data_IF_659816320894
#
_entry.id   IF_659816320894
#
_cell.length_a   1.000
_cell.length_b   1.000
_cell.length_c   1.000
_cell.angle_alpha   90.00
_cell.angle_beta   90.00
_cell.angle_gamma   90.00
#
_symmetry.space_group_name_H-M   'P 1'
#
loop_
_entity.id
_entity.type
_entity.pdbx_description
1 polymer ?
#
# COMPACT_ATOMS: atom_id res chain seq x y z
N UNK A 1 12.42 -2.87 1.75
CA UNK A 1 12.87 -3.18 2.99
C UNK A 1 14.13 -2.56 2.91
N UNK A 2 14.98 -1.60 1.77
CA UNK A 2 15.85 -0.39 1.88
C UNK A 2 15.63 0.30 2.61
N UNK A 3 14.60 0.94 2.40
CA UNK A 3 14.22 2.54 3.29
C UNK A 3 13.88 2.04 4.64
N UNK A 4 13.65 1.15 4.72
CA UNK A 4 13.29 1.12 6.31
C UNK A 4 14.75 0.73 7.26
N UNK A 5 15.52 -0.37 6.43
CA UNK A 5 16.80 -0.35 6.75
C UNK A 5 17.57 0.61 6.84
N UNK A 6 17.62 1.66 6.46
CA UNK A 6 18.14 3.39 6.06
C UNK A 6 17.35 4.05 7.39
N UNK A 7 16.05 3.94 7.41
CA UNK A 7 15.34 4.22 8.53
C UNK A 7 15.61 4.12 9.67
N UNK A 8 15.47 2.63 10.29
CA UNK A 8 15.82 1.80 11.76
C UNK A 8 17.54 2.43 11.50
N UNK A 9 18.12 2.56 10.89
CA UNK A 9 19.96 2.94 10.97
C UNK A 9 19.71 4.27 11.87
N UNK A 10 19.49 5.30 10.85
CA UNK A 10 19.26 6.63 11.31
C UNK A 10 18.75 6.96 12.48
N UNK A 11 17.27 6.44 13.29
CA UNK A 11 17.12 6.11 14.45
C UNK A 11 17.87 5.35 15.73
N UNK A 12 19.23 4.84 15.07
CA UNK A 12 20.12 3.98 16.01
C UNK A 12 19.97 2.89 16.55
N UNK A 13 19.67 2.09 15.39
CA UNK A 13 19.28 0.66 15.86
C UNK A 13 20.81 0.41 14.59
N UNK A 14 20.95 -0.92 15.22
CA UNK A 14 22.05 -1.57 14.76
C UNK A 14 21.23 -2.93 13.53
N UNK A 15 21.49 -2.30 12.46
CA UNK A 15 20.69 -3.33 11.64
C UNK A 15 21.34 -4.08 10.96
N UNK A 16 20.62 -5.12 10.53
CA UNK A 16 21.41 -6.74 9.92
C UNK A 16 20.31 -7.04 8.46
N UNK A 17 20.64 -7.38 7.59
CA UNK A 17 19.60 -7.68 6.39
C UNK A 17 19.65 -9.19 6.42
N UNK A 18 18.67 -9.79 5.88
CA UNK A 18 18.60 -11.30 5.11
C UNK A 18 18.05 -10.99 4.12
N UNK A 19 18.50 -11.26 3.16
CA UNK A 19 17.65 -11.44 1.80
C UNK A 19 18.14 -12.81 0.66
N UNK A 20 17.39 -13.30 0.21
CA UNK A 20 17.73 -14.80 -0.94
C UNK A 20 18.54 -14.32 -1.51
N UNK A 21 18.93 -13.36 -2.10
CA UNK A 21 19.56 -12.98 -3.43
C UNK A 21 20.72 -12.00 -2.89
N UNK A 22 21.72 -12.41 -3.71
CA UNK A 22 22.79 -11.46 -3.28
C UNK A 22 22.27 -9.59 -3.22
N UNK A 23 21.96 -8.58 -2.60
CA UNK A 23 22.11 -7.22 -2.84
C UNK A 23 22.99 -6.76 -1.84
N UNK A 24 23.00 -5.59 -2.98
CA UNK A 24 24.57 -4.33 -2.15
C UNK A 24 23.70 -3.43 -1.19
N UNK A 25 24.21 -3.76 -0.63
CA UNK A 25 23.80 -3.25 0.98
C UNK A 25 25.08 -2.52 2.17
N UNK A 26 24.90 -1.93 2.67
CA UNK A 26 25.65 -0.82 3.95
C UNK A 26 25.60 -2.02 5.13
N UNK A 27 24.82 -2.96 5.15
CA UNK A 27 24.60 -3.16 6.10
C UNK A 27 24.97 -4.85 6.24
N UNK A 28 25.00 -5.17 7.33
CA UNK A 28 25.75 -7.13 7.68
C UNK A 28 24.96 -7.49 6.95
N UNK A 29 25.14 -8.72 6.40
CA UNK A 29 24.41 -9.75 5.80
C UNK A 29 24.32 -11.00 6.72
N UNK A 30 22.94 -11.66 6.94
CA UNK A 30 22.64 -12.46 7.64
C UNK A 30 22.37 -13.53 6.94
N UNK A 31 22.78 -15.02 6.57
CA UNK A 31 22.43 -16.16 5.90
C UNK A 31 21.60 -17.29 6.09
N UNK A 32 21.78 -17.26 7.49
CA UNK A 32 20.55 -18.05 8.25
C UNK A 32 20.11 -17.00 9.46
N UNK A 33 18.96 -16.27 9.09
CA UNK A 33 18.08 -15.45 9.68
C UNK A 33 17.43 -16.40 11.04
N UNK A 34 17.26 -17.35 10.98
CA UNK A 34 16.48 -18.54 11.54
C UNK A 34 17.53 -19.22 12.84
N UNK A 35 18.40 -18.87 12.28
CA UNK A 35 19.74 -19.28 13.91
C UNK A 35 20.05 -18.32 14.71
N UNK A 36 19.53 -17.43 14.03
CA UNK A 36 19.83 -15.93 15.07
C UNK A 36 18.40 -14.94 15.11
N UNK A 37 17.53 -15.16 15.25
CA UNK A 37 16.10 -14.46 15.15
C UNK A 37 15.79 -14.57 16.62
N UNK A 38 16.65 -14.92 17.69
CA UNK A 38 15.87 -14.48 18.88
C UNK A 38 17.46 -13.42 19.53
N UNK A 39 18.31 -13.23 18.69
CA UNK A 39 19.74 -12.27 18.46
C UNK A 39 18.43 -10.67 18.30
N UNK A 40 17.43 -10.14 17.88
CA UNK A 40 16.79 -9.07 17.02
C UNK A 40 15.98 -8.49 18.63
N UNK A 41 15.96 -7.92 18.86
CA UNK A 41 14.94 -6.56 19.74
C UNK A 41 13.80 -6.81 18.72
N UNK A 42 14.34 -6.58 17.36
CA UNK A 42 12.98 -6.26 16.34
C UNK A 42 13.28 -6.29 14.78
N UNK A 43 12.25 -6.91 14.30
CA UNK A 43 12.22 -7.97 13.66
C UNK A 43 11.49 -7.12 11.87
N UNK A 44 11.78 -7.36 10.96
CA UNK A 44 10.89 -6.49 10.03
C UNK A 44 10.97 -7.34 8.40
N UNK A 45 9.31 -7.65 8.81
CA UNK A 45 8.72 -8.69 7.19
C UNK A 45 8.86 -7.52 5.71
N UNK A 46 9.87 -7.55 5.43
CA UNK A 46 9.79 -6.42 3.73
C UNK A 46 10.37 -7.51 2.69
N UNK A 47 9.90 -8.64 2.46
CA UNK A 47 9.93 -9.31 0.89
C UNK A 47 8.32 -9.16 0.78
N UNK A 48 7.96 -9.30 -0.68
CA UNK A 48 6.58 -9.46 -1.15
C UNK A 48 6.04 -10.45 -0.53
N UNK A 49 4.14 -10.15 -1.12
CA UNK A 49 3.58 -10.44 -0.10
C UNK A 49 3.38 -12.11 0.17
N UNK A 50 3.44 -12.82 -1.05
CA UNK A 50 3.63 -14.32 -0.95
C UNK A 50 4.44 -14.66 0.17
N UNK A 51 6.09 -14.43 -0.45
CA UNK A 51 6.67 -15.10 0.85
C UNK A 51 6.70 -14.07 2.07
N UNK A 52 6.18 -13.21 2.36
CA UNK A 52 6.09 -12.28 3.99
C UNK A 52 4.48 -13.61 4.51
N UNK A 53 3.57 -14.29 3.94
CA UNK A 53 3.03 -15.33 4.68
C UNK A 53 4.02 -16.58 5.15
N UNK A 54 4.76 -17.00 4.42
CA UNK A 54 5.27 -17.86 4.82
C UNK A 54 6.58 -17.85 6.13
N UNK A 55 6.90 -16.45 5.90
CA UNK A 55 7.97 -16.16 6.51
C UNK A 55 7.71 -15.88 8.18
N UNK A 56 6.26 -15.22 8.30
CA UNK A 56 5.21 -15.13 9.62
C UNK A 56 4.92 -16.41 10.07
N UNK A 57 4.15 -16.97 9.40
CA UNK A 57 4.35 -18.84 9.62
C UNK A 57 5.93 -19.53 10.05
N UNK A 58 6.87 -19.11 9.55
CA UNK A 58 8.24 -19.81 10.27
C UNK A 58 8.63 -19.22 11.02
N UNK A 59 8.30 -17.70 11.15
CA UNK A 59 8.44 -16.82 12.81
C UNK A 59 7.53 -16.90 13.84
N UNK A 60 6.19 -17.74 13.84
CA UNK A 60 5.63 -18.41 14.53
C UNK A 60 6.04 -19.42 14.96
N UNK A 61 6.24 -20.54 14.45
CA UNK A 61 6.95 -21.34 14.98
C UNK A 61 8.45 -21.06 16.26
N UNK A 62 9.34 -20.93 15.44
CA UNK A 62 10.32 -19.95 16.12
C UNK A 62 10.24 -19.08 17.53
N UNK A 63 8.99 -18.60 17.12
CA UNK A 63 8.87 -18.21 18.42
C UNK A 63 9.42 -16.36 19.12
N UNK A 64 9.96 -15.57 18.19
CA UNK A 64 10.80 -14.69 18.50
C UNK A 64 10.92 -13.70 19.86
N UNK A 65 11.36 -13.45 20.22
CA UNK A 65 10.99 -12.28 21.39
C UNK A 65 11.06 -11.20 20.96
N UNK A 66 11.53 -10.75 20.58
CA UNK A 66 11.42 -9.11 19.67
C UNK A 66 10.03 -8.90 19.05
N UNK A 67 9.80 -7.64 19.01
CA UNK A 67 8.76 -7.00 18.01
C UNK A 67 9.00 -7.71 16.28
N UNK A 68 7.61 -8.39 16.36
CA UNK A 68 7.84 -8.34 14.68
C UNK A 68 6.82 -7.60 13.89
N UNK A 69 7.54 -6.83 12.66
CA UNK A 69 6.37 -6.61 12.33
C UNK A 69 6.07 -6.79 10.25
N UNK A 70 5.39 -6.53 9.14
CA UNK A 70 5.29 -6.58 8.00
C UNK A 70 5.60 -5.21 7.61
N UNK A 71 5.69 -4.75 6.39
CA UNK A 71 5.51 -3.40 5.51
C UNK A 71 4.66 -3.53 3.89
N UNK A 72 3.99 -4.97 4.08
CA UNK A 72 3.14 -5.55 2.68
C UNK A 72 1.88 -4.48 2.75
N UNK A 73 1.82 -3.84 1.45
CA UNK A 73 0.70 -3.46 1.17
C UNK A 73 -0.31 -3.69 1.21
N UNK A 74 -0.83 -4.95 1.26
CA UNK A 74 -1.94 -5.53 1.61
C UNK A 74 -1.81 -6.73 3.22
N UNK A 75 -3.30 -7.00 3.37
CA UNK A 75 -2.73 -7.81 4.22
C UNK A 75 -3.55 -9.08 4.30
N UNK A 76 -4.57 -9.54 3.13
CA UNK A 76 -5.28 -10.49 3.24
C UNK A 76 -4.28 -11.56 2.53
N UNK A 77 -3.39 -11.48 1.85
CA UNK A 77 -2.07 -12.44 1.75
C UNK A 77 -1.63 -12.91 2.82
N UNK A 78 -1.27 -12.63 3.56
CA UNK A 78 -0.79 -12.48 4.94
C UNK A 78 -1.03 -12.93 6.00
N UNK A 79 -2.66 -12.88 6.29
CA UNK A 79 -3.47 -13.37 7.46
C UNK A 79 -3.33 -14.38 8.08
N UNK A 80 -2.65 -15.48 7.64
CA UNK A 80 -2.32 -16.88 8.06
C UNK A 80 -1.33 -16.63 9.04
N UNK A 81 -0.34 -15.80 8.66
CA UNK A 81 0.74 -15.87 8.75
C UNK A 81 0.46 -14.61 10.12
N UNK A 82 0.11 -13.82 10.36
CA UNK A 82 -0.46 -12.96 11.11
C UNK A 82 -1.29 -13.68 12.29
N UNK A 83 -2.28 -14.47 11.79
CA UNK A 83 -2.86 -15.15 12.66
C UNK A 83 -2.09 -16.28 13.18
N UNK A 84 -1.66 -17.06 12.84
CA UNK A 84 0.29 -17.61 13.59
C UNK A 84 0.83 -16.91 14.43
N UNK A 85 1.30 -15.71 14.10
CA UNK A 85 2.07 -14.96 14.87
C UNK A 85 1.69 -14.75 16.38
N UNK A 86 0.42 -14.05 16.09
CA UNK A 86 -0.64 -13.87 17.45
C UNK A 86 -1.04 -14.94 18.18
N UNK A 87 -1.18 -16.09 17.49
CA UNK A 87 -1.82 -17.18 18.77
C UNK A 87 -0.69 -18.22 19.35
N UNK A 88 0.53 -17.95 18.69
CA UNK A 88 1.71 -18.26 19.30
C UNK A 88 2.28 -17.14 20.10
N UNK A 89 1.86 -16.18 20.39
CA UNK A 89 2.13 -15.66 21.37
C UNK A 89 3.36 -14.50 21.37
N UNK A 90 3.56 -14.53 20.22
CA UNK A 90 4.61 -13.47 19.64
C UNK A 90 4.37 -12.09 19.64
N UNK A 91 5.40 -11.17 19.70
CA UNK A 91 4.64 -9.72 19.85
C UNK A 91 4.41 -9.25 18.19
N UNK A 92 3.17 -9.38 17.77
CA UNK A 92 3.03 -8.72 15.94
C UNK A 92 2.13 -7.83 16.35
N UNK A 93 2.41 -6.88 14.93
CA UNK A 93 1.76 -5.79 14.46
C UNK A 93 1.65 -5.92 12.96
N UNK A 94 1.03 -5.11 12.51
CA UNK A 94 1.62 -5.21 10.62
C UNK A 94 1.13 -3.29 10.64
N UNK A 95 2.35 -3.46 9.79
CA UNK A 95 2.60 -1.98 9.26
C UNK A 95 2.17 -1.87 7.58
N UNK A 96 1.52 -0.41 7.38
CA UNK A 96 1.85 -0.23 5.47
C UNK A 96 2.39 1.28 6.01
N UNK A 97 3.65 1.48 5.12
CA UNK A 97 4.10 2.83 5.06
C UNK A 97 3.03 3.03 3.50
N UNK A 98 2.38 4.33 3.39
CA UNK A 98 1.93 4.62 2.37
C UNK A 98 2.10 5.50 1.50
N UNK A 99 3.85 5.23 1.00
CA UNK A 99 4.65 5.46 0.48
C UNK A 99 5.83 4.39 0.04
N UNK A 100 6.24 5.24 -1.21
CA UNK A 100 7.32 4.36 -2.15
C UNK A 100 9.22 4.45 -1.55
N UNK A 101 10.05 3.61 -1.70
CA UNK A 101 10.97 3.84 -1.25
C UNK A 101 12.06 4.89 -1.56
N UNK A 102 11.45 5.73 -1.99
CA UNK A 102 12.24 6.79 -2.29
C UNK A 102 12.47 8.52 -1.72
N UNK A 103 10.79 7.79 -0.57
CA UNK A 103 10.52 9.01 -0.14
C UNK A 103 11.91 9.54 1.28
N UNK A 104 12.04 10.81 1.12
CA UNK A 104 13.26 11.05 1.96
C UNK A 104 12.48 11.66 3.52
N UNK A 105 11.12 12.58 3.20
CA UNK A 105 10.61 13.49 4.52
C UNK A 105 9.16 12.58 4.78
N UNK A 106 8.83 12.73 5.82
CA UNK A 106 7.71 12.13 6.27
C UNK A 106 6.56 12.83 6.50
N UNK A 107 6.79 14.11 6.17
CA UNK A 107 5.50 14.99 6.53
C UNK A 107 4.19 15.23 5.08
N UNK A 108 3.26 15.10 5.89
CA UNK A 108 2.04 14.61 5.12
C UNK A 108 2.20 13.08 4.54
N UNK A 109 2.77 12.05 5.09
CA UNK A 109 2.84 10.62 4.69
C UNK A 109 1.79 10.21 5.75
N UNK A 110 1.51 8.85 5.21
CA UNK A 110 0.94 7.99 6.30
C UNK A 110 1.40 6.53 6.60
N UNK A 111 1.40 6.43 8.36
CA UNK A 111 1.49 5.10 7.98
C UNK A 111 0.52 4.59 8.57
N UNK A 112 0.05 3.27 7.72
CA UNK A 112 -1.19 2.45 8.55
C UNK A 112 -0.43 1.62 9.86
N UNK A 113 -1.27 1.07 10.96
CA UNK A 113 -0.81 0.02 11.86
C UNK A 113 -2.06 -0.84 11.88
N UNK A 114 -2.28 -2.12 11.75
CA UNK A 114 -2.92 -2.95 11.28
C UNK A 114 -2.98 -3.44 13.12
N UNK A 115 -4.27 -3.65 13.29
CA UNK A 115 -4.29 -4.46 14.35
C UNK A 115 -4.55 -6.10 13.97
N UNK A 116 -3.58 -6.58 14.73
CA UNK A 116 -4.03 -8.33 14.52
C UNK A 116 -4.11 -9.16 16.00
N UNK A 117 -4.41 -8.29 16.55
CA UNK A 117 -4.96 -8.68 18.04
C UNK A 117 -3.74 -8.16 19.60
N UNK A 118 -2.83 -7.46 19.05
CA UNK A 118 -1.82 -7.26 19.66
C UNK A 118 -1.62 -5.66 19.95
N UNK A 119 -2.51 -4.95 20.80
CA UNK A 119 -2.04 -3.35 20.82
C UNK A 119 -0.53 -2.82 21.60
N UNK A 120 0.05 -3.93 22.50
CA UNK A 120 1.10 -3.27 22.57
C UNK A 120 2.11 -3.74 21.69
N UNK A 121 2.05 -4.76 20.83
CA UNK A 121 2.84 -4.45 19.75
C UNK A 121 2.82 -3.14 18.83
N UNK A 122 1.54 -2.88 18.92
CA UNK A 122 1.26 -1.38 17.59
C UNK A 122 1.71 -0.69 18.62
N UNK A 123 2.02 -0.07 19.90
CA UNK A 123 2.24 1.13 20.59
C UNK A 123 3.80 1.20 20.50
N UNK A 124 4.57 0.35 20.64
CA UNK A 124 5.48 -0.11 20.34
C UNK A 124 6.32 0.22 19.22
N UNK A 125 5.71 -0.18 17.73
CA UNK A 125 5.84 0.29 16.55
C UNK A 125 5.60 1.16 16.22
N UNK A 126 4.72 2.04 16.41
CA UNK A 126 4.36 3.37 16.35
C UNK A 126 4.83 4.13 17.15
N UNK A 127 5.86 4.04 18.01
CA UNK A 127 6.59 4.77 19.12
C UNK A 127 8.27 4.88 18.14
N UNK A 128 8.78 3.78 17.08
CA UNK A 128 9.89 4.14 16.41
C UNK A 128 9.33 5.27 14.83
N UNK A 129 8.27 5.80 15.01
CA UNK A 129 7.93 7.03 14.39
C UNK A 129 7.72 7.91 15.21
N UNK A 130 7.36 8.42 16.29
CA UNK A 130 6.82 9.20 17.15
C UNK A 130 7.82 10.71 16.67
N UNK A 131 8.97 10.70 16.40
CA UNK A 131 9.77 11.75 16.02
C UNK A 131 9.44 11.99 14.40
N UNK A 132 8.65 11.49 14.01
CA UNK A 132 8.75 11.87 12.12
C UNK A 132 7.22 12.52 12.62
N UNK A 133 7.02 13.45 11.58
CA UNK A 133 5.94 14.27 10.99
C UNK A 133 4.90 13.62 10.22
N UNK A 134 4.79 12.02 10.19
CA UNK A 134 4.03 11.34 9.63
C UNK A 134 2.47 11.18 10.42
N UNK A 135 1.60 11.08 9.38
CA UNK A 135 0.08 11.07 10.31
C UNK A 135 0.28 9.75 10.50
N UNK A 136 -0.23 8.86 11.82
CA UNK A 136 -0.25 7.42 12.06
C UNK A 136 -1.66 7.09 12.30
N UNK A 137 -2.44 6.09 10.95
CA UNK A 137 -3.73 5.63 11.31
C UNK A 137 -3.31 4.46 11.57
N UNK A 138 -4.78 4.03 12.85
CA UNK A 138 -5.01 2.84 13.14
C UNK A 138 -5.93 2.18 12.43
N UNK A 139 -6.00 0.80 12.15
CA UNK A 139 -7.45 -0.12 10.84
C UNK A 139 -7.65 -1.51 12.42
N UNK A 140 -7.98 -1.85 11.60
CA UNK A 140 -8.37 -3.31 11.71
C UNK A 140 -7.71 -4.03 10.32
N UNK A 141 -7.42 -5.42 10.46
CA UNK A 141 -7.20 -6.09 9.35
C UNK A 141 -8.34 -6.01 8.24
N UNK A 142 -9.17 -5.91 8.25
CA UNK A 142 -10.72 -5.64 7.39
C UNK A 142 -10.79 -4.42 6.81
N UNK A 143 -10.63 -3.39 7.69
CA UNK A 143 -10.92 -2.12 7.26
C UNK A 143 -9.32 -1.41 6.65
N UNK A 144 -8.57 -2.13 6.55
CA UNK A 144 -7.10 -1.61 6.23
C UNK A 144 -7.81 -2.07 4.63
N UNK A 145 -8.02 -3.33 4.26
CA UNK A 145 -7.88 -4.33 2.87
C UNK A 145 -9.14 -3.44 2.00
N UNK A 146 -10.26 -3.52 2.80
CA UNK A 146 -11.50 -2.67 2.09
C UNK A 146 -10.71 -1.07 1.49
N UNK A 147 -10.80 -0.57 2.61
CA UNK A 147 -9.91 1.13 2.25
C UNK A 147 -9.02 0.63 0.68
N UNK A 148 -7.99 -0.23 1.01
CA UNK A 148 -6.65 -0.36 0.19
C UNK A 148 -7.58 -0.71 -1.28
N UNK A 149 -8.56 -1.49 -1.23
CA UNK A 149 -9.09 -1.32 -2.53
C UNK A 149 -9.47 -0.34 -3.16
N UNK A 150 -10.39 0.35 -2.55
CA UNK A 150 -10.22 2.10 -3.09
C UNK A 150 -8.82 2.51 -3.31
N UNK A 151 -8.12 3.16 -2.51
CA UNK A 151 -7.30 3.80 -2.46
C UNK A 151 -5.73 3.76 -3.47
N UNK A 152 -5.24 2.25 -3.42
CA UNK A 152 -4.49 1.20 -4.09
C UNK A 152 -5.11 0.46 -5.35
N UNK A 153 -5.91 -0.04 -4.91
CA UNK A 153 -6.63 -0.97 -6.35
C UNK A 153 -7.85 -0.14 -7.72
N UNK A 154 -8.20 1.10 -7.05
CA UNK A 154 -9.19 1.35 -7.95
C UNK A 154 -7.94 2.51 -8.69
N UNK A 155 -7.62 3.43 -7.59
CA UNK A 155 -6.28 4.36 -8.06
C UNK A 155 -5.15 3.91 -9.24
N UNK A 156 -4.96 3.22 -9.16
CA UNK A 156 -3.94 1.94 -9.76
C UNK A 156 -4.32 1.71 -11.04
N UNK A 157 -5.60 1.13 -10.82
CA UNK A 157 -6.91 0.43 -11.94
C UNK A 157 -6.76 1.33 -13.13
N UNK A 158 -7.19 2.53 -13.17
CA UNK A 158 -7.57 3.68 -13.95
C UNK A 158 -6.85 4.65 -14.35
N UNK A 159 -5.54 4.22 -13.63
CA UNK A 159 -4.04 5.30 -14.28
C UNK A 159 -3.60 4.26 -15.09
N UNK A 160 -3.27 3.14 -14.81
CA UNK A 160 -2.87 1.68 -15.95
C UNK A 160 -3.64 1.63 -17.46
N UNK A 161 -5.30 1.85 -16.70
CA UNK A 161 -6.41 2.03 -18.09
C UNK A 161 -6.17 2.90 -18.88
N UNK A 162 -5.58 4.44 -17.63
CA UNK A 162 -5.80 5.40 -18.99
C UNK A 162 -4.37 5.26 -19.60
N UNK A 163 -3.44 5.05 -19.07
CA UNK A 163 -1.81 5.07 -19.91
C UNK A 163 -2.49 4.13 -21.25
N UNK A 164 -3.18 2.78 -20.72
CA UNK A 164 -2.88 2.07 -21.59
C UNK A 164 -3.96 2.00 -22.94
N UNK A 165 -5.12 3.12 -22.61
CA UNK A 165 -5.85 3.52 -24.02
C UNK A 165 -4.87 5.16 -24.68
N UNK A 166 -3.71 5.60 -23.74
CA UNK A 166 -3.49 6.43 -24.81
C UNK A 166 -2.36 5.91 -25.80
N UNK A 167 -1.84 4.54 -25.13
CA UNK A 167 -0.80 3.99 -25.93
C UNK A 167 -0.64 3.24 -27.10
N UNK A 168 -2.33 2.58 -26.79
CA UNK A 168 -3.17 2.13 -28.05
C UNK A 168 -3.33 3.32 -29.12
N UNK A 169 -4.22 4.62 -28.62
CA UNK A 169 -4.64 5.37 -29.78
C UNK A 169 -4.12 5.54 -30.63
N UNK A 170 -2.73 5.21 -30.88
CA UNK A 170 -1.60 5.82 -32.53
C UNK A 170 -1.53 6.90 -32.28
N UNK A 171 -1.78 8.46 -31.32
CA UNK A 171 -1.40 9.74 -30.99
C UNK A 171 -0.18 9.59 -30.72
N UNK A 172 0.52 10.70 -31.10
CA UNK A 172 1.73 11.07 -30.49
C UNK A 172 1.90 11.64 -29.05
N UNK A 173 1.89 11.08 -28.22
CA UNK A 173 1.96 11.11 -26.82
C UNK A 173 2.61 12.80 -26.69
N UNK A 174 3.68 13.16 -27.11
CA UNK A 174 4.26 14.36 -27.51
C UNK A 174 3.75 15.93 -27.73
N UNK A 175 2.68 15.60 -28.96
CA UNK A 175 1.40 16.21 -29.13
C UNK A 175 0.35 16.70 -28.05
N UNK A 176 0.01 15.54 -27.71
CA UNK A 176 -0.49 15.51 -27.26
C UNK A 176 -0.37 16.20 -25.33
N UNK A 177 0.56 16.25 -25.02
CA UNK A 177 1.11 16.66 -23.99
C UNK A 177 1.05 18.39 -24.10
N UNK A 178 1.83 18.65 -25.38
CA UNK A 178 1.76 19.96 -25.59
C UNK A 178 0.81 20.99 -26.02
N UNK A 179 -0.69 20.19 -26.60
CA UNK A 179 -1.96 21.08 -26.68
C UNK A 179 -2.81 20.68 -25.48
N UNK A 180 -2.05 20.05 -24.27
CA UNK A 180 -3.27 19.51 -23.12
C UNK A 180 -3.77 20.45 -22.25
N UNK A 181 -4.73 20.55 -21.94
CA UNK A 181 -5.68 20.99 -20.14
C UNK A 181 -4.73 20.67 -18.83
N UNK A 182 -4.36 21.55 -18.22
CA UNK A 182 -4.29 21.29 -17.07
C UNK A 182 -4.71 19.86 -16.42
N UNK A 183 -5.97 19.33 -16.47
CA UNK A 183 -6.52 18.09 -16.49
C UNK A 183 -6.20 17.31 -16.79
N UNK A 184 -5.63 17.23 -17.76
CA UNK A 184 -5.13 15.99 -18.73
C UNK A 184 -3.36 15.94 -18.12
N UNK A 185 -2.74 16.71 -18.13
CA UNK A 185 -1.48 16.45 -17.40
C UNK A 185 -1.43 16.27 -16.42
N UNK A 186 -2.41 16.44 -15.37
CA UNK A 186 -2.25 16.34 -13.75
C UNK A 186 -2.48 14.87 -14.38
N UNK A 187 -3.93 14.23 -15.07
CA UNK A 187 -3.84 12.80 -15.49
C UNK A 187 -2.64 11.94 -15.90
N UNK A 188 -1.89 12.39 -16.69
CA UNK A 188 -0.89 12.15 -17.49
C UNK A 188 0.58 11.99 -16.54
N UNK A 189 0.56 13.04 -15.86
CA UNK A 189 1.68 12.64 -14.56
C UNK A 189 1.56 11.41 -13.95
N UNK A 190 0.37 11.41 -13.19
CA UNK A 190 -0.46 10.42 -12.19
C UNK A 190 0.20 8.96 -13.03
N UNK A 191 -0.33 8.66 -13.92
CA UNK A 191 -0.53 7.56 -14.87
C UNK A 191 0.86 7.61 -15.44
N UNK A 192 1.74 8.14 -15.50
CA UNK A 192 3.02 8.17 -15.63
C UNK A 192 3.61 7.75 -14.62
N UNK A 193 4.16 7.84 -14.00
CA UNK A 193 4.17 7.68 -12.21
C UNK A 193 3.74 6.17 -11.73
N UNK A 194 2.23 5.38 -12.11
CA UNK A 194 2.23 4.53 -11.84
C UNK A 194 2.62 3.51 -12.94
N UNK A 195 2.65 3.47 -13.72
CA UNK A 195 3.32 2.88 -14.68
C UNK A 195 4.65 2.37 -15.42
N UNK A 196 5.75 3.18 -14.47
CA UNK A 196 6.73 3.48 -14.21
C UNK A 196 6.93 2.65 -13.27
N UNK A 197 6.25 1.91 -12.03
CA UNK A 197 6.56 1.30 -10.87
C UNK A 197 6.38 -0.55 -11.09
N UNK A 198 7.04 -1.10 -10.44
CA UNK A 198 7.03 -2.46 -10.14
C UNK A 198 5.71 -2.89 -10.75
N UNK A 199 5.48 -3.74 -11.79
CA UNK A 199 4.25 -4.09 -12.55
C UNK A 199 3.83 -5.53 -11.63
N UNK A 200 4.77 -6.50 -11.33
CA UNK A 200 4.83 -7.64 -10.48
C UNK A 200 3.63 -6.86 -9.07
N UNK A 201 4.38 -6.61 -8.30
CA UNK A 201 3.80 -5.30 -7.35
C UNK A 201 2.25 -4.78 -7.80
N UNK A 202 2.11 -4.26 -8.73
CA UNK A 202 0.86 -3.72 -8.92
C UNK A 202 0.08 -4.32 -9.05
N UNK A 203 0.40 -6.00 -9.95
CA UNK A 203 -0.31 -7.04 -10.19
C UNK A 203 -0.96 -7.54 -8.86
N UNK A 204 -0.16 -8.20 -8.04
CA UNK A 204 -0.08 -8.54 -7.08
C UNK A 204 -0.94 -7.43 -5.67
N UNK A 205 -1.41 -5.87 -5.79
CA UNK A 205 -2.08 -5.52 -5.19
C UNK A 205 -3.32 -5.98 -5.83
N UNK A 206 -3.97 -5.63 -6.77
CA UNK A 206 -4.96 -5.97 -7.61
C UNK A 206 -5.52 -7.62 -7.54
N UNK A 207 -4.48 -8.38 -7.46
CA UNK A 207 -4.71 -9.75 -7.07
C UNK A 207 -5.11 -10.12 -5.79
N UNK A 208 -4.50 -9.56 -5.42
CA UNK A 208 -4.32 -10.24 -3.39
C UNK A 208 -5.54 -9.48 -2.74
N UNK A 209 -5.66 -8.50 -2.98
CA UNK A 209 -7.04 -8.02 -1.95
C UNK A 209 -8.34 -8.62 -2.79
N UNK A 210 -9.10 -9.15 -1.34
CA UNK A 210 -10.33 -9.79 -1.93
C UNK A 210 -11.48 -9.35 -2.31
N UNK A 211 -11.87 -7.07 -1.72
CA UNK A 211 -12.27 -6.27 -2.56
C UNK A 211 -12.24 -5.56 -3.43
N UNK A 212 -11.19 -5.85 -4.43
CA UNK A 212 -10.74 -5.50 -5.34
C UNK A 212 -11.20 -5.52 -6.63
N UNK A 213 -12.12 -6.77 -6.70
CA UNK A 213 -13.18 -7.49 -7.76
C UNK A 213 -14.23 -6.72 -8.16
N UNK A 214 -15.22 -6.51 -6.67
CA UNK A 214 -16.27 -5.74 -6.52
C UNK A 214 -15.91 -4.27 -6.76
N UNK A 215 -14.73 -3.37 -6.27
CA UNK A 215 -14.32 -2.43 -6.23
C UNK A 215 -14.22 -2.02 -8.07
N UNK A 216 -13.88 -2.84 -9.08
CA UNK A 216 -13.59 -2.89 -10.47
C UNK A 216 -14.71 -2.92 -10.92
N UNK A 217 -15.70 -3.71 -10.22
CA UNK A 217 -16.95 -3.85 -11.01
C UNK A 217 -17.80 -2.91 -11.23
N UNK A 218 -18.20 -2.61 -9.68
CA UNK A 218 -18.40 -0.70 -9.63
C UNK A 218 -18.19 0.37 -10.29
N UNK A 219 -16.68 0.56 -10.40
CA UNK A 219 -16.60 0.79 -11.17
C UNK A 219 -16.64 1.37 -12.74
N UNK A 220 -16.48 -0.01 -13.48
CA UNK A 220 -17.14 -0.52 -14.68
C UNK A 220 -18.44 -0.52 -15.10
N UNK A 221 -19.80 -0.22 -14.09
CA UNK A 221 -20.68 0.11 -14.06
C UNK A 221 -20.87 1.62 -14.23
N UNK A 222 -20.11 1.91 -13.16
CA UNK A 222 -20.28 3.77 -13.28
C UNK A 222 -19.98 4.11 -14.88
N UNK A 223 -18.85 3.72 -15.73
CA UNK A 223 -18.20 4.05 -16.76
C UNK A 223 -18.70 3.98 -17.92
N UNK A 224 -19.58 2.61 -17.70
CA UNK A 224 -20.83 2.24 -18.99
C UNK A 224 -21.82 3.29 -18.58
N UNK A 225 -22.29 3.26 -17.33
CA UNK A 225 -23.69 4.35 -17.48
C UNK A 225 -23.29 5.80 -18.20
N UNK A 226 -22.33 6.32 -18.14
CA UNK A 226 -21.48 7.63 -18.49
C UNK A 226 -21.62 7.36 -19.64
N UNK A 227 -21.24 6.61 -20.41
CA UNK A 227 -20.86 6.24 -22.04
C UNK A 227 -22.13 5.92 -22.69
N UNK A 228 -23.03 5.47 -21.96
CA UNK A 228 -24.27 5.05 -22.59
C UNK A 228 -25.20 6.23 -22.32
N UNK A 229 -24.84 7.61 -21.53
CA UNK A 229 -25.40 8.36 -21.16
C UNK A 229 -25.16 9.55 -22.46
N UNK A 230 -24.06 9.39 -22.48
CA UNK A 230 -23.35 10.40 -24.16
C UNK A 230 -24.24 9.66 -25.15
N UNK A 231 -23.96 8.64 -25.52
CA UNK A 231 -24.32 7.90 -26.94
C UNK A 231 -25.71 8.16 -27.15
N UNK A 232 -26.44 8.24 -26.07
CA UNK A 232 -28.13 8.37 -26.09
C UNK A 232 -28.11 9.47 -25.83
N UNK A 233 -27.69 10.69 -25.39
CA UNK A 233 -27.99 11.83 -25.17
C UNK A 233 -28.57 12.10 -24.06
N UNK A 234 -28.34 11.65 -23.29
CA UNK A 234 -28.96 11.14 -21.42
C UNK A 234 -28.50 12.44 -20.64
N UNK A 235 -28.32 13.58 -21.09
CA UNK A 235 -27.35 14.82 -20.38
C UNK A 235 -27.92 14.61 -19.12
N UNK A 236 -29.23 14.61 -18.23
CA UNK A 236 -29.78 14.48 -17.09
C UNK A 236 -28.66 13.13 -16.75
N UNK A 237 -28.62 12.35 -16.99
CA UNK A 237 -28.00 10.65 -16.26
C UNK A 237 -26.67 11.08 -16.15
N UNK A 238 -26.03 11.85 -17.44
CA UNK A 238 -24.20 12.01 -17.06
C UNK A 238 -24.65 13.20 -16.05
N UNK A 239 -25.17 14.60 -15.87
CA UNK A 239 -25.16 15.56 -14.81
C UNK A 239 -25.35 15.34 -13.11
N UNK A 240 -26.31 14.29 -13.12
CA UNK A 240 -26.82 13.48 -12.32
C UNK A 240 -24.98 12.38 -11.20
N UNK A 241 -24.57 12.11 -12.46
CA UNK A 241 -23.05 11.78 -11.48
C UNK A 241 -22.21 12.44 -11.38
N UNK A 242 -22.37 13.17 -12.28
CA UNK A 242 -21.06 14.59 -11.41
C UNK A 242 -21.82 15.21 -10.27
N UNK A 243 -22.93 15.39 -10.33
CA UNK A 243 -23.85 16.34 -9.09
C UNK A 243 -23.46 15.78 -7.99
N UNK A 244 -23.89 14.15 -7.74
CA UNK A 244 -23.79 12.98 -6.74
C UNK A 244 -22.37 12.63 -6.59
N UNK A 245 -20.97 12.93 -6.90
CA UNK A 245 -19.63 12.88 -7.18
C UNK A 245 -19.07 13.79 -6.07
N UNK A 246 -19.61 15.07 -6.89
CA UNK A 246 -19.54 16.52 -6.19
C UNK A 246 -19.71 16.65 -4.73
N UNK A 247 -21.14 16.16 -4.40
CA UNK A 247 -21.51 16.34 -2.77
C UNK A 247 -20.80 15.00 -1.82
N UNK A 248 -20.52 14.21 -2.79
CA UNK A 248 -19.44 12.85 -1.89
C UNK A 248 -18.31 13.88 -1.54
N UNK A 249 -17.69 14.05 -2.38
CA UNK A 249 -16.57 14.84 -2.54
C UNK A 249 -16.18 16.38 -1.42
N UNK A 250 -17.10 16.77 -1.43
CA UNK A 250 -17.52 17.98 -0.93
C UNK A 250 -17.86 17.63 0.53
N UNK A 251 -18.24 16.78 1.14
CA UNK A 251 -18.86 16.38 2.41
C UNK A 251 -17.33 15.58 2.96
N UNK A 252 -16.35 15.03 2.36
CA UNK A 252 -15.42 14.42 2.94
C UNK A 252 -14.45 15.14 3.25
N UNK A 253 -14.16 16.45 2.80
CA UNK A 253 -13.69 17.91 3.37
C UNK A 253 -13.97 18.32 4.73
N UNK A 254 -14.95 18.21 5.08
CA UNK A 254 -15.53 18.61 6.26
C UNK A 254 -15.56 17.72 7.49
N UNK A 255 -15.29 16.38 7.37
CA UNK A 255 -14.88 15.72 8.09
C UNK A 255 -13.88 15.39 8.68
N UNK A 256 -12.69 15.71 9.54
CA UNK A 256 -11.11 15.03 10.07
C UNK A 256 -11.43 14.00 10.24
N UNK A 257 -10.82 13.00 9.93
CA UNK A 257 -10.73 11.53 10.32
C UNK A 257 -10.13 11.45 11.81
N UNK A 258 -10.65 11.28 12.86
CA UNK A 258 -10.47 10.82 14.36
C UNK A 258 -10.31 12.11 14.96
N UNK A 259 -11.64 11.64 16.29
CA UNK A 259 -11.46 12.33 17.26
C UNK A 259 -10.91 11.26 18.46
#
# INVERSE_FOLDING_TARGET
GVWMSRYLDMVGYNVDVADRVNVETPFRRVDDWEAVVNDYDLIVVAVPLRPSNEILMRLAELKPQGLVFDIGSLKSPMREGLDAMRDSGCRICSVHPMFGPEEIGLSGRHILFVDVGNKDAIAEARALFAHTAADCVELSLEEHDEVMAWVLGLSHLVNIAFAGALAQSGEAVPLLKQISSSTFNAQLNVATQVVSENPHLYYEIQQGNVNTAEVSRHFREVLDELVNAVADNEEAVFTRHMGAAKQRLANAEKKPIGG
#
